data_IF_275318365561
#
_entry.id   IF_275318365561
#
_cell.length_a   1.000
_cell.length_b   1.000
_cell.length_c   1.000
_cell.angle_alpha   90.00
_cell.angle_beta   90.00
_cell.angle_gamma   90.00
#
_symmetry.space_group_name_H-M   'P 1'
#
loop_
_entity.id
_entity.type
_entity.pdbx_description
1 polymer ?
#
# COMPACT_ATOMS: atom_id res chain seq x y z
N UNK A 1 0.38 -21.05 28.32
CA UNK A 1 -0.75 -20.27 27.64
C UNK A 1 -0.13 -18.83 27.27
N UNK A 2 0.17 -18.26 25.88
CA UNK A 2 0.19 -17.13 25.55
C UNK A 2 -0.99 -16.22 25.46
N UNK A 3 -0.95 -15.02 26.27
CA UNK A 3 -2.02 -14.23 26.42
C UNK A 3 -2.23 -13.71 24.66
N UNK A 4 -3.26 -14.12 24.13
CA UNK A 4 -3.76 -13.40 23.01
C UNK A 4 -3.76 -11.77 23.38
N UNK A 5 -3.02 -10.71 22.12
CA UNK A 5 -3.06 -9.41 21.75
C UNK A 5 -3.69 -9.43 21.58
N UNK A 6 -4.23 -8.31 22.31
CA UNK A 6 -6.40 -7.66 21.76
C UNK A 6 -5.90 -6.76 20.86
N UNK A 7 -6.93 -6.20 20.53
CA UNK A 7 -6.73 -5.04 19.32
C UNK A 7 -6.30 -3.99 19.60
N UNK A 8 -6.51 -3.39 20.61
CA UNK A 8 -6.34 -2.07 21.43
C UNK A 8 -4.78 -2.23 21.90
N UNK A 9 -4.06 -3.10 22.25
CA UNK A 9 -3.00 -3.62 22.79
C UNK A 9 -2.23 -3.05 21.15
N UNK A 10 -2.82 -3.92 20.31
CA UNK A 10 -1.89 -3.66 19.17
C UNK A 10 -2.16 -2.12 18.64
N UNK A 11 -3.03 -1.25 18.71
CA UNK A 11 -3.35 0.04 18.18
C UNK A 11 -2.40 0.47 18.74
N UNK A 12 -2.25 0.67 20.35
CA UNK A 12 -1.04 1.51 21.15
C UNK A 12 -0.21 1.21 20.87
N UNK A 13 0.24 -0.62 20.78
CA UNK A 13 1.78 -0.47 20.27
C UNK A 13 2.04 -0.22 18.93
N UNK A 14 1.02 0.28 17.85
CA UNK A 14 1.64 1.34 16.55
C UNK A 14 1.64 2.69 17.54
N UNK A 15 0.63 3.35 17.79
CA UNK A 15 1.10 4.85 18.15
C UNK A 15 2.34 4.84 19.13
N UNK A 16 2.68 4.30 19.57
CA UNK A 16 3.69 4.01 20.48
C UNK A 16 5.11 3.97 19.70
N UNK A 17 5.63 3.85 18.31
CA UNK A 17 6.50 3.22 17.45
C UNK A 17 6.34 4.45 16.28
N UNK A 18 7.07 5.58 16.38
CA UNK A 18 7.61 6.88 16.06
C UNK A 18 7.69 6.17 14.56
N UNK A 19 8.04 5.33 14.51
CA UNK A 19 8.15 4.56 12.96
C UNK A 19 7.07 3.39 12.04
N UNK A 20 5.95 3.41 12.82
CA UNK A 20 5.20 2.11 12.87
C UNK A 20 4.60 1.99 11.29
N UNK A 21 4.78 3.56 10.31
CA UNK A 21 4.26 3.83 8.77
C UNK A 21 5.45 3.29 8.02
N UNK A 22 6.68 3.61 8.21
CA UNK A 22 7.61 3.75 7.74
C UNK A 22 8.77 2.14 7.92
N UNK A 23 8.45 1.85 9.06
CA UNK A 23 9.44 1.22 8.96
C UNK A 23 9.16 -0.90 8.31
N UNK A 24 8.32 -0.76 7.37
CA UNK A 24 8.63 -1.46 6.46
C UNK A 24 9.01 -1.39 4.91
N UNK A 25 9.10 0.29 5.17
CA UNK A 25 9.77 0.24 3.66
C UNK A 25 11.54 0.75 3.57
N UNK A 26 11.72 0.81 5.17
CA UNK A 26 13.24 1.05 5.25
C UNK A 26 13.71 -0.36 4.41
N UNK A 27 15.27 0.48 3.82
CA UNK A 27 16.03 -0.69 3.00
C UNK A 27 16.06 -2.06 3.11
N UNK A 28 16.47 -2.27 4.80
CA UNK A 28 16.19 -3.32 4.98
C UNK A 28 15.23 -4.87 5.35
N UNK A 29 14.86 -4.02 5.35
CA UNK A 29 12.59 -4.62 5.75
C UNK A 29 11.52 -5.01 4.14
N UNK A 30 11.90 -3.87 2.94
CA UNK A 30 11.25 -4.14 2.07
C UNK A 30 11.02 -5.10 1.07
N UNK A 31 12.21 -5.65 1.11
CA UNK A 31 11.92 -6.76 0.43
C UNK A 31 11.18 -8.40 0.38
N UNK A 32 10.03 -8.15 1.31
CA UNK A 32 8.83 -8.68 1.33
C UNK A 32 7.46 -8.09 0.54
N UNK A 33 7.60 -6.54 0.75
CA UNK A 33 6.86 -6.09 -0.40
C UNK A 33 7.22 -6.08 -2.16
N UNK A 34 8.63 -6.16 -2.02
CA UNK A 34 8.98 -6.49 -3.29
C UNK A 34 9.06 -7.65 -3.84
N UNK A 35 8.76 -9.24 -3.31
CA UNK A 35 8.14 -10.08 -3.42
C UNK A 35 7.15 -10.39 -3.45
N UNK A 36 6.43 -9.89 -3.18
CA UNK A 36 4.84 -9.55 -3.31
C UNK A 36 4.69 -8.86 -4.29
N UNK A 37 5.31 -8.06 -4.76
CA UNK A 37 4.40 -7.36 -6.05
C UNK A 37 5.04 -7.83 -6.93
N UNK A 38 5.93 -8.85 -7.38
CA UNK A 38 6.41 -9.33 -8.84
C UNK A 38 5.04 -10.15 -9.20
N UNK A 39 4.34 -11.24 -8.56
CA UNK A 39 3.18 -11.70 -9.22
C UNK A 39 2.18 -10.25 -9.58
N UNK A 40 2.15 -9.29 -9.43
CA UNK A 40 1.32 -8.56 -9.89
C UNK A 40 2.04 -7.98 -11.07
N UNK A 41 3.47 -7.57 -10.98
CA UNK A 41 4.03 -7.34 -12.17
C UNK A 41 4.22 -8.08 -13.31
N UNK A 42 4.41 -9.65 -13.04
CA UNK A 42 4.22 -10.66 -14.31
C UNK A 42 3.14 -10.74 -14.84
N UNK A 43 2.20 -10.81 -14.22
CA UNK A 43 -0.06 -10.65 -14.71
C UNK A 43 0.60 -9.39 -15.56
N UNK A 44 0.84 -8.26 -15.15
CA UNK A 44 0.97 -6.95 -16.09
C UNK A 44 1.43 -7.11 -17.30
N UNK A 45 2.04 -7.89 -17.80
CA UNK A 45 3.00 -8.62 -18.63
C UNK A 45 4.56 -7.74 -18.50
N UNK A 46 5.11 -7.42 -17.70
CA UNK A 46 6.58 -7.50 -17.22
C UNK A 46 7.13 -8.56 -16.73
N UNK A 47 8.65 -8.59 -17.27
CA UNK A 47 9.44 -9.89 -17.53
C UNK A 47 10.33 -9.40 -16.60
N UNK A 48 9.85 -9.70 -14.39
CA UNK A 48 10.72 -9.43 -13.05
C UNK A 48 11.11 -10.47 -12.62
N UNK A 49 12.15 -10.12 -12.35
CA UNK A 49 12.86 -10.94 -11.18
C UNK A 49 13.32 -10.38 -9.84
N UNK A 50 13.23 -10.74 -8.47
CA UNK A 50 14.04 -10.22 -7.63
C UNK A 50 15.34 -9.93 -7.27
N UNK A 51 16.59 -10.24 -7.90
CA UNK A 51 17.63 -10.09 -8.22
C UNK A 51 17.98 -9.36 -9.14
N UNK A 52 17.28 -8.89 -10.42
CA UNK A 52 17.99 -8.26 -11.30
C UNK A 52 16.85 -6.69 -11.08
N UNK A 53 16.03 -6.88 -10.14
CA UNK A 53 14.55 -5.68 -10.11
C UNK A 53 14.69 -4.78 -8.94
N UNK A 54 15.60 -5.58 -8.13
CA UNK A 54 16.08 -4.83 -6.44
C UNK A 54 15.67 -3.49 -6.26
N UNK A 55 16.57 -2.88 -6.60
CA UNK A 55 16.38 -1.50 -6.77
C UNK A 55 15.76 -0.88 -7.55
N UNK A 56 15.40 -1.24 -8.82
CA UNK A 56 13.85 -0.59 -9.40
C UNK A 56 12.75 -0.51 -8.67
N UNK A 57 12.39 -2.12 -8.35
CA UNK A 57 11.17 -2.68 -7.74
C UNK A 57 11.24 -1.44 -5.91
N UNK A 58 12.37 -1.42 -5.25
CA UNK A 58 12.66 -0.64 -4.41
C UNK A 58 12.07 0.57 -4.35
N UNK A 59 12.67 1.55 -5.70
CA UNK A 59 12.02 2.52 -5.97
C UNK A 59 10.79 3.02 -6.27
N UNK A 60 10.18 2.08 -6.98
CA UNK A 60 8.92 2.42 -7.33
C UNK A 60 8.23 2.04 -6.08
N UNK A 61 7.87 1.20 -5.26
CA UNK A 61 7.14 0.81 -4.22
C UNK A 61 7.76 2.37 -3.35
N UNK A 62 8.83 2.69 -3.05
CA UNK A 62 8.71 4.16 -2.48
C UNK A 62 7.83 5.51 -3.22
N UNK A 63 8.26 5.43 -4.43
CA UNK A 63 7.41 6.67 -5.34
C UNK A 63 5.87 6.30 -4.90
N UNK A 64 5.24 5.26 -4.97
CA UNK A 64 3.98 4.72 -4.59
C UNK A 64 3.81 4.85 -2.80
N UNK A 65 4.49 4.90 -1.95
CA UNK A 65 4.70 5.02 -0.96
C UNK A 65 4.68 6.25 -0.22
N UNK A 66 4.98 7.19 -1.23
CA UNK A 66 5.42 8.62 -1.43
C UNK A 66 4.57 9.46 -1.27
N UNK A 67 3.76 9.11 -2.87
CA UNK A 67 2.59 9.57 -3.52
C UNK A 67 1.36 9.13 -2.63
N UNK A 68 1.43 7.90 -1.56
CA UNK A 68 0.67 7.89 -0.19
C UNK A 68 0.62 8.60 0.75
N UNK A 69 1.67 9.81 0.66
CA UNK A 69 1.89 10.87 1.64
C UNK A 69 2.41 9.95 2.96
N UNK A 70 3.28 8.43 3.28
CA UNK A 70 4.12 7.96 3.59
C UNK A 70 2.99 7.12 5.19
N UNK A 71 1.94 6.60 3.98
CA UNK A 71 1.04 6.05 5.05
C UNK A 71 0.26 5.35 4.01
N UNK A 72 -0.73 3.98 4.72
CA UNK A 72 -1.79 3.45 4.16
C UNK A 72 -2.47 4.33 3.61
N UNK A 73 -2.86 3.58 2.19
CA UNK A 73 -4.08 4.26 1.54
C UNK A 73 -5.26 5.17 2.00
N UNK A 74 -5.99 4.49 2.87
CA UNK A 74 -7.35 5.23 3.54
C UNK A 74 -6.79 5.47 4.96
N UNK A 75 -5.87 5.97 4.97
CA UNK A 75 -5.14 6.41 6.28
C UNK A 75 -5.99 7.75 6.78
N UNK A 76 -6.66 7.66 7.87
CA UNK A 76 -7.19 8.78 8.40
C UNK A 76 -6.33 9.00 9.98
N UNK A 77 -5.98 10.77 10.03
CA UNK A 77 -5.69 11.03 11.08
C UNK A 77 -6.41 11.51 12.15
N UNK A 78 -6.05 12.36 13.03
CA UNK A 78 -7.05 12.86 13.93
C UNK A 78 -7.72 12.09 14.86
N UNK A 79 -7.39 10.79 15.14
CA UNK A 79 -8.25 9.69 16.04
C UNK A 79 -6.89 9.76 17.33
N UNK A 80 -7.41 9.45 18.25
CA UNK A 80 -6.77 8.85 19.51
C UNK A 80 -5.53 7.76 19.11
N UNK A 81 -6.26 6.85 18.96
CA UNK A 81 -5.61 5.34 17.91
C UNK A 81 -5.34 5.10 16.88
N UNK A 82 -4.61 4.66 16.01
CA UNK A 82 -4.05 4.23 14.83
C UNK A 82 -5.71 3.78 14.26
N UNK A 83 -6.34 4.07 12.63
CA UNK A 83 -7.47 3.61 12.27
C UNK A 83 -6.79 2.90 11.13
N UNK A 84 -5.68 2.44 10.93
CA UNK A 84 -4.74 1.17 10.27
C UNK A 84 -4.17 0.51 11.23
N UNK A 85 -4.76 -0.90 10.88
CA UNK A 85 -3.66 -1.86 12.02
C UNK A 85 -3.99 -3.09 11.19
N UNK A 86 -2.83 -4.22 11.55
CA UNK A 86 -2.64 -5.61 11.21
C UNK A 86 -3.65 -6.61 11.46
N UNK A 87 -3.54 -7.37 10.34
CA UNK A 87 -4.49 -8.44 10.50
C UNK A 87 -4.20 -9.61 12.04
N UNK A 88 -5.05 -10.35 12.96
CA UNK A 88 -4.90 -11.14 14.03
C UNK A 88 -4.01 -11.55 14.62
N UNK A 89 -3.16 -12.08 13.50
CA UNK A 89 -1.97 -12.85 13.09
C UNK A 89 -0.44 -11.88 13.32
N UNK A 90 -0.66 -10.88 13.00
CA UNK A 90 0.15 -10.17 13.03
C UNK A 90 0.64 -8.64 13.70
N UNK A 91 -0.36 -9.24 14.94
CA UNK A 91 -0.54 -8.24 16.18
C UNK A 91 0.72 -7.98 17.04
N UNK A 92 1.62 -8.83 16.55
CA UNK A 92 3.00 -9.09 17.06
C UNK A 92 3.87 -7.82 16.36
N UNK A 93 3.25 -7.42 15.79
CA UNK A 93 4.26 -5.96 15.29
C UNK A 93 3.71 -4.89 15.66
N UNK A 94 4.84 -4.22 15.97
CA UNK A 94 4.49 -2.45 16.13
C UNK A 94 4.44 -1.58 15.04
N UNK A 95 4.35 -2.43 14.02
CA UNK A 95 4.55 -1.82 12.38
C UNK A 95 3.53 -2.09 11.43
N UNK A 96 2.86 -1.28 10.87
CA UNK A 96 1.62 -1.66 9.53
C UNK A 96 2.89 -2.65 8.54
N UNK A 97 2.37 -3.89 8.45
CA UNK A 97 2.64 -4.60 7.82
C UNK A 97 1.67 -4.84 6.65
N UNK A 98 2.31 -3.90 5.62
CA UNK A 98 1.57 -3.53 4.09
C UNK A 98 1.50 -4.50 3.49
N UNK A 99 -0.13 -4.37 2.67
CA UNK A 99 -0.52 -5.69 1.42
C UNK A 99 -0.85 -4.44 0.07
N UNK A 100 -0.41 -5.42 -0.86
CA UNK A 100 -1.21 -4.92 -2.13
C UNK A 100 -2.30 -4.87 -2.26
N UNK A 101 -3.15 -3.66 -2.45
CA UNK A 101 -4.63 -3.53 -2.66
C UNK A 101 -4.91 -3.18 -4.16
N UNK A 102 -5.67 -3.62 -4.53
CA UNK A 102 -6.33 -3.29 -6.09
C UNK A 102 -7.29 -2.00 -5.87
N UNK A 103 -6.92 -0.70 -6.42
CA UNK A 103 -7.70 0.43 -6.84
C UNK A 103 -9.07 0.14 -7.23
N UNK A 104 -9.20 -0.51 -8.57
CA UNK A 104 -9.94 -1.47 -9.01
C UNK A 104 -10.16 -2.28 -8.99
N UNK A 105 -11.16 -3.21 -8.53
CA UNK A 105 -10.67 -4.83 -8.39
C UNK A 105 -10.81 -5.29 -9.62
N UNK A 106 -10.25 -6.64 -9.84
CA UNK A 106 -9.91 -7.74 -11.10
C UNK A 106 -11.23 -7.81 -12.13
N UNK A 107 -12.35 -7.67 -10.95
CA UNK A 107 -13.77 -7.86 -12.54
C UNK A 107 -13.96 -6.43 -13.09
N UNK A 108 -13.41 -5.18 -12.20
CA UNK A 108 -13.68 -3.76 -12.59
C UNK A 108 -12.19 -2.97 -13.79
N UNK A 109 -11.28 -3.83 -13.46
CA UNK A 109 -10.14 -3.21 -14.33
C UNK A 109 -10.27 -3.67 -15.56
N UNK A 110 -11.04 -4.48 -16.76
CA UNK A 110 -11.03 -4.76 -17.63
C UNK A 110 -9.58 -5.42 -17.98
N UNK A 111 -8.85 -6.43 -17.30
CA UNK A 111 -7.75 -6.97 -17.88
C UNK A 111 -6.39 -5.87 -17.26
N UNK A 112 -6.49 -4.74 -16.45
CA UNK A 112 -5.39 -4.02 -15.92
C UNK A 112 -5.38 -4.01 -15.16
N UNK A 113 -5.85 -5.00 -13.41
CA UNK A 113 -5.85 -5.29 -12.47
C UNK A 113 -5.03 -5.14 -12.04
N UNK A 114 -3.66 -5.71 -12.19
CA UNK A 114 -2.39 -5.80 -11.99
C UNK A 114 -1.77 -5.32 -12.78
N UNK A 115 -1.92 -4.09 -13.10
CA UNK A 115 -1.23 -2.78 -13.66
C UNK A 115 -1.02 -2.38 -12.59
N UNK A 116 0.50 -1.76 -12.43
CA UNK A 116 1.38 -1.01 -11.17
C UNK A 116 0.61 0.24 -10.78
N UNK A 117 0.02 1.26 -11.55
CA UNK A 117 -0.82 2.05 -11.53
C UNK A 117 -2.12 1.94 -10.42
N UNK A 118 -2.90 0.71 -10.91
CA UNK A 118 -4.22 0.17 -10.25
C UNK A 118 -3.48 -0.43 -9.15
N UNK A 119 -2.46 -0.54 -8.30
CA UNK A 119 -2.00 -0.89 -7.20
C UNK A 119 -1.79 0.20 -6.02
N UNK A 120 -1.94 -0.13 -4.57
CA UNK A 120 -1.70 0.63 -3.72
C UNK A 120 -1.31 -0.29 -2.58
N UNK A 121 -0.45 0.97 -1.26
CA UNK A 121 -0.12 -0.30 -0.16
C UNK A 121 -1.34 -0.08 1.03
N UNK A 122 -1.75 -0.64 1.37
CA UNK A 122 -3.14 -0.69 2.39
C UNK A 122 -2.49 -1.61 3.71
N UNK A 123 -3.03 -1.80 5.20
CA UNK A 123 -2.93 -2.00 5.87
C UNK A 123 -4.35 -3.14 5.90
N UNK A 124 -4.27 -4.35 6.73
CA UNK A 124 -4.99 -4.97 6.74
C UNK A 124 -6.67 -4.79 6.88
N UNK A 125 -6.77 -4.14 7.70
CA UNK A 125 -8.02 -3.04 8.07
C UNK A 125 -8.43 -2.19 6.68
N UNK A 126 -7.52 -1.59 6.30
CA UNK A 126 -7.92 -0.33 5.21
C UNK A 126 -8.47 -1.78 3.78
N UNK A 127 -7.16 -2.83 3.40
CA UNK A 127 -8.00 -3.93 2.63
C UNK A 127 -9.28 -4.60 3.13
N UNK A 128 -9.64 -4.84 4.07
CA UNK A 128 -10.66 -5.87 4.16
C UNK A 128 -11.73 -5.11 4.69
N UNK A 129 -12.02 -3.93 5.36
CA UNK A 129 -13.37 -3.42 6.02
C UNK A 129 -13.62 -1.95 5.47
N UNK A 130 -12.88 -1.31 4.83
CA UNK A 130 -13.00 0.30 3.91
C UNK A 130 -13.05 -0.50 2.43
N UNK A 131 -12.38 -1.46 1.94
CA UNK A 131 -12.43 -1.93 0.85
C UNK A 131 -12.97 -2.67 0.76
N UNK A 132 -14.21 -3.22 0.83
CA UNK A 132 -14.77 -4.76 0.38
C UNK A 132 -15.48 -5.54 -0.75
N UNK A 133 -15.65 -4.57 -1.49
CA UNK A 133 -15.38 -4.74 -3.15
C UNK A 133 -16.13 -3.71 -3.88
N UNK A 134 -15.78 -2.74 -2.64
CA UNK A 134 -16.68 -1.32 -3.70
C UNK A 134 -15.78 -0.11 -4.52
N UNK A 135 -16.11 0.31 -5.55
CA UNK A 135 -15.74 1.38 -6.27
C UNK A 135 -14.84 2.38 -5.05
N UNK A 136 -13.69 2.62 -5.19
CA UNK A 136 -12.79 4.00 -4.80
C UNK A 136 -14.45 5.19 -4.51
N UNK A 137 -14.61 5.39 -5.89
CA UNK A 137 -15.30 6.12 -6.51
C UNK A 137 -17.19 6.21 -5.27
N UNK A 138 -17.30 5.03 -4.65
CA UNK A 138 -18.17 4.46 -3.96
C UNK A 138 -18.02 5.19 -2.75
N UNK A 139 -16.93 4.96 -2.43
CA UNK A 139 -15.94 5.18 -0.65
C UNK A 139 -16.12 6.72 -0.58
N UNK A 140 -15.95 6.92 -1.55
CA UNK A 140 -16.01 8.87 -1.73
C UNK A 140 -17.47 9.93 -1.55
N UNK A 141 -18.40 8.97 -1.62
CA UNK A 141 -19.91 9.41 -1.44
C UNK A 141 -20.11 9.48 0.11
N UNK A 142 -18.91 8.23 1.00
CA UNK A 142 -19.12 8.38 2.49
C UNK A 142 -18.82 9.60 3.01
N UNK A 143 -18.13 10.44 2.43
CA UNK A 143 -17.68 11.81 2.74
C UNK A 143 -16.54 12.13 3.63
N UNK A 144 -16.80 13.30 4.03
CA UNK A 144 -15.61 13.97 5.39
C UNK A 144 -14.35 13.29 4.92
N UNK A 145 -13.45 13.10 6.04
CA UNK A 145 -12.02 12.94 6.48
C UNK A 145 -11.55 11.76 4.98
N UNK A 146 -12.25 10.88 4.68
CA UNK A 146 -11.74 9.02 4.35
C UNK A 146 -11.74 9.69 2.95
N UNK A 147 -12.87 10.73 2.26
CA UNK A 147 -13.02 11.26 0.69
C UNK A 147 -12.10 12.28 0.42
N UNK A 148 -11.65 12.91 1.46
CA UNK A 148 -10.58 14.34 1.56
C UNK A 148 -9.41 12.89 1.31
N UNK A 149 -9.02 12.04 2.09
CA UNK A 149 -7.58 11.35 2.04
C UNK A 149 -7.73 10.91 0.80
N UNK A 150 -8.47 10.17 0.41
CA UNK A 150 -9.05 9.67 -1.43
C UNK A 150 -8.43 10.17 -2.22
N UNK A 151 -9.08 11.48 -2.48
CA UNK A 151 -8.72 12.62 -3.54
C UNK A 151 -7.60 13.00 -2.97
N UNK A 152 -6.38 13.16 -2.29
CA UNK A 152 -5.42 13.64 -1.90
C UNK A 152 -4.44 12.83 -2.67
N UNK A 153 -4.42 11.08 -2.26
CA UNK A 153 -3.80 10.39 -2.74
C UNK A 153 -4.13 9.98 -4.17
N UNK A 154 -5.16 10.03 -4.62
CA UNK A 154 -5.45 10.50 -6.15
C UNK A 154 -4.48 11.39 -6.54
N UNK A 155 -5.13 12.45 -6.48
CA UNK A 155 -4.18 13.42 -7.07
C UNK A 155 -2.23 13.16 -7.02
N UNK A 156 -1.83 12.95 -6.24
CA UNK A 156 -0.36 12.79 -5.49
C UNK A 156 -0.08 11.53 -6.63
N UNK A 157 -0.63 10.55 -6.68
CA UNK A 157 -0.48 9.48 -7.60
C UNK A 157 -0.58 9.58 -9.26
N UNK A 158 -1.56 10.65 -9.71
CA UNK A 158 -1.84 10.48 -11.00
C UNK A 158 -0.26 11.90 -11.25
N UNK A 159 -0.14 12.43 -10.68
CA UNK A 159 1.31 13.30 -10.71
C UNK A 159 2.47 13.00 -11.00
N UNK A 160 2.60 11.41 -10.06
CA UNK A 160 3.73 11.01 -9.81
C UNK A 160 3.44 10.04 -11.24
N UNK A 161 2.44 9.71 -11.48
CA UNK A 161 2.83 8.61 -12.88
C UNK A 161 2.81 9.55 -14.36
N UNK A 162 2.36 11.00 -14.23
CA UNK A 162 2.64 11.87 -15.16
C UNK A 162 4.46 12.22 -15.47
N UNK A 163 5.02 11.93 -13.98
CA UNK A 163 6.29 12.29 -14.02
C UNK A 163 7.59 11.47 -14.87
N UNK A 164 8.12 11.95 -15.28
CA UNK A 164 9.54 11.64 -16.08
C UNK A 164 9.79 10.74 -15.07
N UNK A 165 10.16 10.79 -13.83
CA UNK A 165 11.10 9.50 -12.76
C UNK A 165 10.15 8.39 -12.95
N UNK A 166 9.16 8.52 -12.98
CA UNK A 166 8.08 7.28 -13.05
C UNK A 166 7.70 6.43 -14.63
N UNK A 167 8.39 7.01 -15.34
CA UNK A 167 8.03 6.90 -16.71
C UNK A 167 9.40 6.38 -17.02
N UNK A 168 10.39 6.43 -16.62
CA UNK A 168 12.03 5.90 -16.48
C UNK A 168 12.04 4.51 -16.29
N UNK A 169 11.72 4.45 -14.45
CA UNK A 169 11.62 3.11 -13.59
C UNK A 169 10.81 2.41 -14.32
N UNK A 170 9.91 2.70 -14.70
CA UNK A 170 8.56 1.43 -15.10
C UNK A 170 8.99 1.47 -16.83
N UNK A 171 9.48 1.63 -17.70
CA UNK A 171 10.72 1.66 -18.50
C UNK A 171 11.81 0.47 -18.43
N UNK A 172 12.42 0.68 -17.34
CA UNK A 172 13.44 -0.34 -16.89
C UNK A 172 12.92 -1.70 -16.71
N UNK A 173 11.50 -1.60 -16.26
CA UNK A 173 11.25 -3.00 -15.85
C UNK A 173 10.81 -4.53 -16.75
N UNK A 174 11.08 -3.65 -18.40
CA UNK A 174 11.09 -4.23 -19.29
C UNK A 174 12.60 -4.57 -19.88
N UNK A 175 13.53 -4.12 -19.28
CA UNK A 175 14.62 -4.18 -19.27
C UNK A 175 15.63 -5.01 -19.17
N UNK A 176 15.35 -5.50 -17.99
CA UNK A 176 16.25 -6.46 -16.79
C UNK A 176 15.89 -8.00 -17.28
#
# INVERSE_FOLDING_TARGET
>A
MTEKIKLIDHRLNLANNSKAYVHEIEDENIERLMKSLIPHLKNAGYSVSLGKSKLILGSLIRLLFDAQENRPFFHVEGTELPLCWNSPKDWDKNYIKYEWGHLRSRNQAQGLAHSIENLGLYSARCNQHIQTSMHIEELMVYGGILAQRISNVLTHRRKLFESKEWQDLVGQLNCT
#
